data_IF_976679925172
#
_entry.id   IF_976679925172
#
_cell.length_a   1.000
_cell.length_b   1.000
_cell.length_c   1.000
_cell.angle_alpha   90.00
_cell.angle_beta   90.00
_cell.angle_gamma   90.00
#
_symmetry.space_group_name_H-M   'P 1'
#
loop_
_entity.id
_entity.type
_entity.pdbx_description
1 polymer ?
#
# COMPACT_ATOMS: atom_id res chain seq x y z
N UNK A 1 20.48 -16.29 -4.63
CA UNK A 1 18.73 -15.43 -3.97
C UNK A 1 19.09 -14.36 -4.36
N UNK A 2 18.29 -13.13 -4.91
CA UNK A 2 19.00 -12.07 -4.86
C UNK A 2 17.59 -10.99 -4.40
N UNK A 3 18.32 -10.75 -3.30
CA UNK A 3 17.16 -9.43 -3.13
C UNK A 3 16.48 -8.41 -3.98
N UNK A 4 15.07 -8.28 -4.37
CA UNK A 4 14.66 -7.37 -5.20
C UNK A 4 14.18 -6.17 -4.82
N UNK A 5 14.81 -5.30 -4.31
CA UNK A 5 14.52 -3.84 -3.86
C UNK A 5 13.82 -2.79 -5.45
N UNK A 6 12.52 -2.73 -5.04
CA UNK A 6 11.36 -2.14 -5.90
C UNK A 6 11.19 -0.99 -5.17
N UNK A 7 10.64 0.37 -5.99
CA UNK A 7 10.09 1.41 -5.44
C UNK A 7 8.97 1.26 -6.86
N UNK A 8 7.73 1.16 -6.56
CA UNK A 8 6.93 2.31 -7.34
C UNK A 8 5.95 3.25 -6.86
N UNK A 9 5.69 4.62 -8.25
CA UNK A 9 5.25 5.30 -7.41
C UNK A 9 3.72 5.40 -8.12
N UNK A 10 2.50 6.03 -7.29
CA UNK A 10 0.83 5.93 -8.12
C UNK A 10 0.47 7.31 -7.49
N UNK A 11 -0.20 8.24 -8.58
CA UNK A 11 -0.58 9.54 -8.52
C UNK A 11 -2.22 9.68 -8.42
N UNK A 12 -2.66 8.55 -8.06
CA UNK A 12 -4.10 8.58 -6.97
C UNK A 12 -5.12 9.45 -7.64
N UNK A 13 -5.27 8.79 -9.11
CA UNK A 13 -6.89 9.55 -9.44
C UNK A 13 -8.14 9.05 -9.47
N UNK A 14 -8.14 7.92 -9.59
CA UNK A 14 -9.37 7.26 -8.72
C UNK A 14 -9.57 6.78 -7.81
N UNK A 15 -10.85 6.75 -6.83
CA UNK A 15 -11.57 6.52 -6.00
C UNK A 15 -11.64 4.47 -5.64
N UNK A 16 -11.82 3.75 -6.71
CA UNK A 16 -11.70 2.96 -6.95
C UNK A 16 -9.73 2.30 -6.15
N UNK A 17 -10.27 0.71 -5.55
CA UNK A 17 -9.11 0.24 -4.89
C UNK A 17 -8.29 0.04 -6.11
N UNK A 18 -6.66 0.22 -5.99
CA UNK A 18 -5.78 -0.21 -6.96
C UNK A 18 -4.86 -0.83 -6.26
N UNK A 19 -4.46 -2.50 -7.25
CA UNK A 19 -2.95 -2.88 -6.41
C UNK A 19 -1.73 -2.26 -7.29
N UNK A 20 -0.87 -1.11 -6.38
CA UNK A 20 -0.12 -0.84 -6.48
C UNK A 20 1.07 -1.93 -6.46
N UNK A 21 0.99 -2.92 -5.90
CA UNK A 21 2.28 -3.85 -6.03
C UNK A 21 2.19 -5.29 -5.67
N UNK A 22 2.32 -6.43 -6.84
CA UNK A 22 1.94 -7.48 -5.92
C UNK A 22 3.23 -8.40 -5.82
N UNK A 23 3.43 -9.24 -5.16
CA UNK A 23 4.92 -9.77 -4.65
C UNK A 23 4.61 -10.75 -5.91
N UNK A 24 6.28 -11.75 -6.35
CA UNK A 24 6.00 -13.27 -7.03
C UNK A 24 5.31 -14.22 -5.76
N UNK A 25 4.59 -15.04 -6.63
CA UNK A 25 4.08 -16.11 -5.90
C UNK A 25 5.08 -17.63 -5.03
N UNK A 26 6.14 -17.17 -5.64
CA UNK A 26 6.99 -17.93 -4.82
C UNK A 26 8.24 -16.76 -4.23
N UNK A 27 7.52 -15.74 -3.58
CA UNK A 27 8.94 -14.72 -2.70
C UNK A 27 7.93 -14.05 -1.65
N UNK A 28 8.73 -13.77 -1.14
CA UNK A 28 8.29 -12.51 -0.12
C UNK A 28 8.73 -11.74 -0.25
N UNK A 29 7.76 -10.40 -0.21
CA UNK A 29 7.64 -8.65 -0.10
C UNK A 29 7.86 -8.84 1.66
N UNK A 30 8.93 -6.99 1.43
CA UNK A 30 9.07 -6.21 2.70
C UNK A 30 8.45 -5.08 2.52
N UNK A 31 7.56 -4.86 2.80
CA UNK A 31 6.66 -3.42 2.61
C UNK A 31 7.49 -2.70 3.88
N UNK A 32 8.83 -1.47 3.52
CA UNK A 32 9.34 -0.62 4.73
C UNK A 32 8.68 0.68 4.83
N UNK A 33 7.85 1.16 3.81
CA UNK A 33 7.38 2.20 3.52
C UNK A 33 5.98 2.46 2.79
N UNK A 34 5.33 3.30 3.32
CA UNK A 34 3.82 3.76 2.14
C UNK A 34 4.19 4.73 2.15
N UNK A 35 4.77 5.76 1.76
CA UNK A 35 4.98 6.99 1.60
C UNK A 35 3.48 8.23 0.89
N UNK A 36 2.64 8.71 1.55
CA UNK A 36 1.31 9.48 0.97
C UNK A 36 1.94 11.08 0.69
N UNK A 37 2.06 12.02 -0.35
CA UNK A 37 1.99 13.11 -0.64
C UNK A 37 0.41 13.73 -0.88
N UNK A 38 -0.46 14.23 0.08
CA UNK A 38 -1.27 15.33 -0.44
C UNK A 38 -1.02 16.58 -0.77
N UNK A 39 -1.51 17.07 -1.93
CA UNK A 39 -0.66 18.39 -2.09
C UNK A 39 -1.84 19.33 -2.01
N UNK A 40 -3.59 18.90 -1.46
CA UNK A 40 -4.40 19.61 -1.12
C UNK A 40 -5.71 19.55 -0.73
N UNK A 41 -6.70 19.85 0.08
CA UNK A 41 -8.18 19.32 0.30
C UNK A 41 -7.88 18.64 1.26
N UNK A 42 -8.78 18.21 1.33
CA UNK A 42 -9.23 16.55 2.22
C UNK A 42 -9.27 15.42 1.79
N UNK A 43 -8.49 14.14 1.84
CA UNK A 43 -8.83 13.04 1.32
C UNK A 43 -8.91 12.15 2.63
N UNK A 44 -9.62 11.31 1.97
CA UNK A 44 -9.37 9.99 3.11
C UNK A 44 -8.45 8.53 2.28
N UNK A 45 -7.69 8.19 2.99
CA UNK A 45 -7.02 7.02 1.98
C UNK A 45 -7.07 5.64 3.01
N UNK A 46 -7.71 4.56 2.60
CA UNK A 46 -7.20 2.96 3.16
C UNK A 46 -6.26 2.67 2.35
N UNK A 47 -5.40 1.84 3.15
CA UNK A 47 -4.12 1.44 2.39
C UNK A 47 -4.65 -0.60 3.23
N UNK A 48 -4.61 -1.40 1.94
CA UNK A 48 -4.91 -3.09 2.92
C UNK A 48 -3.41 -3.92 1.78
N UNK A 49 -3.65 -5.08 2.54
CA UNK A 49 -2.92 -5.97 1.89
C UNK A 49 -3.84 -7.18 1.63
N UNK A 50 -4.36 -7.27 0.71
CA UNK A 50 -4.63 -8.95 -0.13
C UNK A 50 -3.63 -10.05 -0.04
N UNK A 51 -4.06 -11.18 0.61
CA UNK A 51 -3.11 -12.18 0.56
C UNK A 51 -4.12 -13.15 0.36
N UNK A 52 -3.60 -14.38 -0.12
CA UNK A 52 -4.35 -15.73 -0.43
C UNK A 52 -3.77 -16.63 0.19
N UNK A 53 -4.55 -17.34 0.87
CA UNK A 53 -4.00 -19.12 1.29
C UNK A 53 -4.03 -19.63 0.22
N UNK A 54 -4.94 -19.90 -0.59
CA UNK A 54 -5.18 -20.54 -1.64
C UNK A 54 -5.46 -19.66 -3.14
N UNK A 55 -5.31 -19.77 -4.50
CA UNK A 55 -5.75 -19.17 -5.78
C UNK A 55 -7.08 -18.29 -5.91
N UNK A 56 -7.88 -18.53 -5.47
CA UNK A 56 -9.37 -18.29 -5.31
C UNK A 56 -9.81 -17.57 -4.29
N UNK A 57 -9.62 -17.41 -3.03
CA UNK A 57 -9.95 -16.30 -1.92
C UNK A 57 -8.50 -15.62 -1.21
N UNK A 58 -8.97 -14.20 -1.65
CA UNK A 58 -7.89 -13.16 -1.29
C UNK A 58 -8.55 -12.49 0.19
N UNK A 59 -7.73 -12.51 0.92
CA UNK A 59 -8.24 -11.94 2.36
C UNK A 59 -7.70 -10.56 2.25
N UNK A 60 -8.48 -9.41 2.19
CA UNK A 60 -7.98 -8.33 2.12
C UNK A 60 -8.21 -7.68 3.75
N UNK A 61 -6.89 -7.10 4.28
CA UNK A 61 -6.28 -6.46 5.45
C UNK A 61 -6.31 -5.58 5.59
N UNK A 62 -7.15 -4.55 5.82
CA UNK A 62 -6.77 -3.02 6.20
C UNK A 62 -5.93 -2.80 7.37
N UNK A 63 -4.73 -2.50 6.43
CA UNK A 63 -3.39 -2.18 7.59
C UNK A 63 -3.16 -0.59 8.08
N UNK A 64 -4.02 0.27 7.05
CA UNK A 64 -4.05 1.69 7.65
C UNK A 64 -5.16 2.82 7.11
N UNK A 65 -5.20 3.63 7.95
CA UNK A 65 -6.24 4.72 7.63
C UNK A 65 -5.70 5.51 8.07
N UNK A 66 -6.05 7.06 7.17
CA UNK A 66 -5.42 8.03 7.05
C UNK A 66 -6.76 8.99 6.43
N UNK A 67 -7.19 9.77 7.67
CA UNK A 67 -7.90 11.27 7.11
C UNK A 67 -7.02 12.30 7.40
N UNK A 68 -6.53 12.54 5.78
CA UNK A 68 -5.32 13.59 5.74
C UNK A 68 -6.71 15.44 5.08
N UNK A 69 -6.00 16.03 6.05
CA UNK A 69 -6.53 17.52 5.84
C UNK A 69 -5.33 18.21 5.09
N UNK A 70 -5.52 19.25 4.18
CA UNK A 70 -4.25 20.41 3.68
C UNK A 70 -2.95 19.68 3.01
N UNK A 71 -2.02 20.43 2.52
CA UNK A 71 -0.94 20.08 1.79
C UNK A 71 -0.05 19.03 3.25
N UNK A 72 0.08 18.11 3.06
CA UNK A 72 0.76 17.01 4.06
C UNK A 72 1.55 15.99 3.75
N UNK A 73 2.51 15.29 3.99
CA UNK A 73 3.21 13.93 3.85
C UNK A 73 3.07 13.16 4.85
N UNK A 74 2.51 11.75 5.00
CA UNK A 74 2.67 10.46 6.14
C UNK A 74 2.83 9.96 5.71
N UNK A 75 3.82 8.75 6.39
CA UNK A 75 4.04 6.91 5.90
C UNK A 75 2.89 6.70 6.61
N UNK A 76 2.56 5.85 6.47
CA UNK A 76 1.33 4.16 6.62
C UNK A 76 1.84 3.19 6.74
N UNK A 77 3.20 3.11 6.85
CA UNK A 77 3.80 1.86 7.05
C UNK A 77 4.71 1.98 8.54
N UNK A 78 3.55 1.77 9.64
CA UNK A 78 4.12 2.00 11.02
C UNK A 78 4.70 0.53 11.53
N UNK A 79 5.51 0.21 10.32
CA UNK A 79 6.44 -0.84 10.72
C UNK A 79 6.31 -1.94 9.32
N UNK A 80 6.95 -2.88 9.42
CA UNK A 80 7.39 -3.60 8.47
C UNK A 80 6.37 -4.63 8.08
N UNK A 81 5.91 -4.56 6.81
CA UNK A 81 4.71 -5.17 6.89
C UNK A 81 4.99 -5.95 5.84
N UNK A 82 4.76 -7.89 5.85
CA UNK A 82 5.02 -9.01 5.63
C UNK A 82 3.89 -9.32 4.96
#
# INVERSE_FOLDING_TARGET
MSNVYKRVFFAGTTTTSVSVYTCNATARAIIQNIQITNQSGSKVVKVSVASSATATTYSTTVIAYANITGPTICNLANGPIV
#
